data_IF_460270056680
#
_entry.id   IF_460270056680
#
_cell.length_a   1.000
_cell.length_b   1.000
_cell.length_c   1.000
_cell.angle_alpha   90.00
_cell.angle_beta   90.00
_cell.angle_gamma   90.00
#
_symmetry.space_group_name_H-M   'P 1'
#
loop_
_entity.id
_entity.type
_entity.pdbx_description
1 polymer ?
#
# COMPACT_ATOMS: atom_id res chain seq x y z
N UNK A 1 0.23 17.47 -40.77
CA UNK A 1 0.72 17.22 -39.18
C UNK A 1 0.27 15.78 -38.92
N UNK A 2 1.16 15.04 -38.53
CA UNK A 2 0.92 13.56 -37.75
C UNK A 2 0.54 14.12 -36.22
N UNK A 3 -0.50 12.98 -35.83
CA UNK A 3 -0.82 12.78 -34.80
C UNK A 3 0.37 11.34 -34.04
N UNK A 4 0.50 11.91 -32.47
CA UNK A 4 1.22 10.56 -31.72
C UNK A 4 -0.10 9.37 -31.50
N UNK A 5 0.18 8.24 -31.69
CA UNK A 5 -1.04 7.17 -31.64
C UNK A 5 -1.68 7.01 -30.29
N UNK A 6 -0.36 7.62 -29.51
CA UNK A 6 -0.82 6.91 -28.02
C UNK A 6 -1.23 8.56 -27.33
N UNK A 7 -0.89 9.53 -27.25
CA UNK A 7 -1.62 10.45 -26.57
C UNK A 7 -1.80 11.64 -27.63
N UNK A 8 -2.46 11.52 -28.86
CA UNK A 8 -2.94 12.46 -29.63
C UNK A 8 -2.61 13.78 -30.24
N UNK A 9 -0.91 14.20 -29.59
CA UNK A 9 -0.29 15.26 -29.43
C UNK A 9 -0.06 15.41 -31.09
N UNK A 10 0.04 16.80 -31.79
CA UNK A 10 0.71 16.93 -33.16
C UNK A 10 1.88 16.78 -32.76
N UNK A 11 2.48 16.11 -34.15
CA UNK A 11 4.02 15.42 -34.14
C UNK A 11 4.79 16.08 -35.86
N UNK A 12 5.85 16.92 -35.24
CA UNK A 12 6.47 17.47 -36.48
C UNK A 12 6.62 16.14 -37.54
N UNK A 13 6.28 16.36 -38.66
CA UNK A 13 6.29 15.61 -39.69
C UNK A 13 7.33 15.39 -40.57
N UNK A 14 8.23 14.37 -40.26
CA UNK A 14 9.54 13.62 -40.84
C UNK A 14 9.82 12.52 -39.86
N UNK A 15 9.29 11.82 -39.60
CA UNK A 15 10.09 9.80 -38.25
C UNK A 15 8.49 9.38 -38.72
N UNK A 16 8.76 7.90 -39.62
CA UNK A 16 7.97 7.27 -39.64
C UNK A 16 7.69 6.48 -38.01
N UNK A 17 7.76 7.19 -37.07
CA UNK A 17 7.60 6.91 -36.11
C UNK A 17 6.23 6.92 -35.38
N UNK A 18 5.14 5.84 -34.79
CA UNK A 18 3.98 6.16 -34.29
C UNK A 18 3.94 6.69 -33.21
N UNK A 19 4.77 6.72 -32.03
CA UNK A 19 5.35 7.54 -30.84
C UNK A 19 6.28 8.98 -31.07
N UNK A 20 5.39 9.80 -30.28
CA UNK A 20 6.23 11.25 -30.12
C UNK A 20 7.39 11.00 -28.89
N UNK A 21 8.25 11.85 -28.88
CA UNK A 21 9.65 11.74 -27.98
C UNK A 21 8.83 11.56 -26.64
N UNK A 22 8.26 12.23 -26.16
CA UNK A 22 7.87 12.02 -24.63
C UNK A 22 7.30 10.51 -24.28
N UNK A 23 5.81 9.89 -25.54
CA UNK A 23 6.04 8.83 -25.44
C UNK A 23 6.70 7.69 -25.39
N UNK A 24 8.17 7.86 -26.18
CA UNK A 24 9.11 7.30 -26.37
C UNK A 24 9.97 7.15 -25.40
N UNK A 25 10.12 8.16 -24.52
CA UNK A 25 10.93 8.10 -23.10
C UNK A 25 10.09 7.03 -22.15
N UNK A 26 8.88 7.74 -22.35
CA UNK A 26 7.89 6.75 -21.14
C UNK A 26 7.95 5.61 -21.43
N UNK A 27 7.86 4.67 -22.42
CA UNK A 27 7.20 3.44 -22.71
C UNK A 27 8.97 2.70 -22.43
N UNK A 28 9.96 3.70 -22.99
CA UNK A 28 11.47 3.33 -22.58
C UNK A 28 11.83 3.20 -20.61
N UNK A 29 11.67 3.63 -20.05
CA UNK A 29 11.59 3.90 -19.09
C UNK A 29 10.45 2.58 -18.26
N UNK A 30 9.17 2.03 -19.05
CA UNK A 30 8.26 1.06 -18.45
C UNK A 30 9.11 -0.20 -19.01
N UNK A 31 9.62 -0.34 -19.51
CA UNK A 31 10.49 -1.36 -20.02
C UNK A 31 11.64 -1.83 -18.95
N UNK A 32 12.63 -0.39 -18.94
CA UNK A 32 13.52 -0.73 -18.09
C UNK A 32 12.88 -1.22 -16.36
N UNK A 33 11.72 -0.87 -16.02
CA UNK A 33 11.05 -0.60 -14.79
C UNK A 33 10.50 -2.41 -15.14
N UNK A 34 10.06 -2.77 -15.91
CA UNK A 34 9.37 -3.73 -15.78
C UNK A 34 10.55 -5.24 -15.62
N UNK A 35 11.92 -5.36 -16.39
CA UNK A 35 12.64 -6.22 -15.89
C UNK A 35 13.88 -5.95 -14.94
N UNK A 36 13.99 -4.48 -14.30
CA UNK A 36 14.67 -4.10 -13.44
C UNK A 36 14.07 -4.00 -11.64
N UNK A 37 12.89 -3.85 -11.88
CA UNK A 37 12.27 -3.60 -10.37
C UNK A 37 11.00 -4.80 -10.26
N UNK A 38 10.10 -4.35 -11.52
CA UNK A 38 9.11 -5.06 -11.19
C UNK A 38 9.05 -7.12 -11.07
N UNK A 39 9.55 -7.46 -12.17
CA UNK A 39 9.91 -8.97 -11.95
C UNK A 39 10.74 -9.31 -11.13
N UNK A 40 11.41 -9.20 -10.31
CA UNK A 40 12.52 -9.10 -9.28
C UNK A 40 11.85 -9.00 -8.00
N UNK A 41 11.10 -8.28 -7.85
CA UNK A 41 10.07 -7.65 -7.00
C UNK A 41 9.10 -9.54 -6.52
N UNK A 42 8.08 -9.11 -7.70
CA UNK A 42 6.98 -10.42 -8.21
C UNK A 42 7.41 -11.40 -7.71
N UNK A 43 8.79 -11.78 -8.33
CA UNK A 43 9.47 -13.27 -8.42
C UNK A 43 9.74 -13.23 -6.41
N UNK A 44 10.05 -12.21 -6.09
CA UNK A 44 10.41 -12.55 -4.21
C UNK A 44 9.13 -12.76 -3.57
N UNK A 45 7.99 -12.22 -3.72
CA UNK A 45 6.21 -12.64 -3.33
C UNK A 45 6.08 -13.63 -3.54
N UNK A 46 6.48 -14.18 -5.16
CA UNK A 46 5.81 -15.53 -5.49
C UNK A 46 6.66 -16.98 -4.52
N UNK A 47 7.99 -16.83 -3.79
CA UNK A 47 8.86 -17.38 -3.39
C UNK A 47 8.39 -17.18 -1.78
N UNK A 48 7.52 -16.29 -1.51
CA UNK A 48 7.43 -15.62 -0.17
C UNK A 48 8.47 -14.78 0.70
N UNK A 49 9.64 -14.57 -0.55
CA UNK A 49 10.35 -14.21 0.46
C UNK A 49 10.40 -12.44 0.95
N UNK A 50 9.11 -12.28 0.34
CA UNK A 50 8.65 -10.86 0.39
C UNK A 50 7.39 -10.98 1.23
N UNK A 51 6.75 -10.29 1.34
CA UNK A 51 5.43 -9.95 1.87
C UNK A 51 4.86 -8.90 1.48
N UNK A 52 3.44 -8.28 0.96
CA UNK A 52 2.95 -7.28 1.14
C UNK A 52 1.85 -7.36 1.49
N UNK A 53 1.96 -5.83 2.58
CA UNK A 53 0.62 -6.33 4.04
C UNK A 53 1.06 -6.54 4.84
N UNK A 54 0.45 -6.22 6.27
CA UNK A 54 0.28 -6.48 7.21
C UNK A 54 -0.18 -7.77 7.43
N UNK A 55 0.42 -9.03 7.97
CA UNK A 55 -0.21 -10.79 8.39
C UNK A 55 -1.45 -10.12 8.64
N UNK A 56 -2.48 -10.98 7.92
CA UNK A 56 -4.11 -11.03 8.85
C UNK A 56 -3.92 -12.10 9.45
N UNK A 57 -3.74 -12.52 10.68
CA UNK A 57 -3.71 -13.76 11.53
C UNK A 57 -5.24 -14.28 11.48
N UNK A 58 -5.61 -14.80 10.45
CA UNK A 58 -6.76 -15.43 10.46
C UNK A 58 -6.42 -16.93 11.29
N UNK A 59 -7.35 -17.13 11.98
CA UNK A 59 -6.62 -18.56 12.21
C UNK A 59 -7.30 -19.53 11.44
N UNK A 60 -6.52 -19.98 10.76
CA UNK A 60 -6.99 -21.19 9.43
C UNK A 60 -7.03 -22.45 9.54
N UNK A 61 -8.40 -23.17 9.91
CA UNK A 61 -8.68 -23.91 10.13
C UNK A 61 -8.50 -25.11 8.49
N UNK A 62 -7.14 -26.14 9.29
CA UNK A 62 -6.76 -26.98 8.21
C UNK A 62 -6.67 -27.29 6.83
N UNK A 63 -6.47 -26.38 5.84
CA UNK A 63 -5.64 -25.96 4.54
C UNK A 63 -3.99 -25.66 4.61
N UNK A 64 -2.95 -25.91 4.68
CA UNK A 64 -1.79 -25.60 4.55
C UNK A 64 -1.73 -24.99 3.05
N UNK A 65 -1.52 -23.43 3.30
CA UNK A 65 -1.50 -22.64 2.27
C UNK A 65 -0.62 -22.92 1.09
N UNK A 66 -0.69 -23.43 -0.24
CA UNK A 66 0.03 -23.69 -1.24
C UNK A 66 0.97 -22.68 -1.26
N UNK A 67 2.44 -23.57 -1.86
CA UNK A 67 4.01 -23.11 -1.27
C UNK A 67 4.17 -22.16 -2.31
N UNK A 68 3.20 -21.63 -3.09
CA UNK A 68 3.44 -20.45 -4.12
C UNK A 68 2.29 -19.20 -3.90
N UNK A 69 2.66 -17.82 -4.16
CA UNK A 69 1.32 -17.17 -4.72
C UNK A 69 0.88 -17.31 -6.13
N UNK A 70 -0.15 -18.09 -6.31
CA UNK A 70 -0.93 -17.99 -7.86
C UNK A 70 -0.46 -17.05 -8.41
N UNK A 71 -1.11 -15.79 -7.87
CA UNK A 71 -1.80 -14.26 -8.35
C UNK A 71 0.01 -14.17 -8.59
N UNK A 72 0.79 -13.90 -8.03
CA UNK A 72 2.26 -13.37 -8.26
C UNK A 72 2.90 -14.06 -9.56
N UNK A 73 2.81 -15.75 -9.45
CA UNK A 73 2.64 -16.05 -10.61
C UNK A 73 2.05 -15.97 -12.19
N UNK A 74 1.04 -15.44 -12.28
CA UNK A 74 0.48 -15.19 -12.95
C UNK A 74 0.91 -13.85 -13.59
N UNK A 75 0.95 -12.85 -12.90
CA UNK A 75 1.75 -11.55 -13.10
C UNK A 75 3.44 -11.91 -13.40
N UNK A 76 3.71 -12.79 -13.19
CA UNK A 76 5.00 -12.92 -13.75
C UNK A 76 4.71 -13.72 -15.17
N UNK A 77 4.38 -14.78 -15.29
CA UNK A 77 4.16 -14.99 -16.87
C UNK A 77 3.25 -14.32 -17.69
N UNK A 78 2.31 -13.27 -17.16
CA UNK A 78 2.21 -12.04 -18.02
C UNK A 78 3.31 -11.33 -18.55
N UNK A 79 3.91 -10.92 -18.02
CA UNK A 79 4.97 -9.88 -18.15
C UNK A 79 6.04 -10.65 -18.93
N UNK A 80 6.37 -11.98 -18.18
CA UNK A 80 7.33 -12.56 -18.82
C UNK A 80 6.64 -13.01 -20.66
N UNK A 81 5.79 -13.35 -21.11
CA UNK A 81 5.55 -13.16 -22.36
C UNK A 81 5.20 -12.35 -22.96
N UNK A 82 5.42 -11.01 -22.65
CA UNK A 82 5.17 -9.82 -23.09
C UNK A 82 6.94 -9.67 -23.54
N UNK A 83 7.64 -9.58 -22.49
CA UNK A 83 9.27 -9.93 -23.02
C UNK A 83 9.58 -10.54 -24.12
N UNK A 84 9.10 -12.08 -23.97
CA UNK A 84 9.65 -12.72 -25.16
C UNK A 84 8.93 -12.58 -26.58
N UNK A 85 7.62 -12.13 -26.59
CA UNK A 85 6.65 -11.68 -27.71
C UNK A 85 7.72 -10.52 -28.65
N UNK A 86 8.23 -9.44 -27.38
CA UNK A 86 8.59 -7.78 -28.06
C UNK A 86 10.40 -8.63 -28.34
N UNK A 87 11.32 -9.45 -27.44
CA UNK A 87 12.35 -9.66 -28.34
C UNK A 87 12.69 -10.43 -29.68
N UNK A 88 11.06 -11.60 -29.32
CA UNK A 88 10.96 -12.26 -30.80
C UNK A 88 10.42 -11.19 -32.02
N UNK A 89 10.30 -10.05 -31.56
CA UNK A 89 9.89 -9.05 -33.05
C UNK A 89 11.24 -8.39 -33.42
N UNK A 90 12.22 -9.05 -32.11
CA UNK A 90 13.39 -7.94 -32.33
C UNK A 90 14.87 -9.26 -33.57
N UNK A 91 14.50 -10.34 -33.09
CA UNK A 91 14.76 -11.72 -33.77
C UNK A 91 13.63 -12.85 -32.85
N UNK A 92 13.56 -13.65 -34.36
CA UNK A 92 12.29 -14.67 -33.91
C UNK A 92 13.08 -15.85 -32.65
N UNK A 93 14.68 -15.83 -33.02
CA UNK A 93 15.19 -16.73 -31.76
C UNK A 93 15.47 -16.05 -30.74
N UNK A 94 14.97 -14.79 -30.19
CA UNK A 94 14.94 -14.61 -29.00
C UNK A 94 13.79 -14.71 -28.24
N UNK A 95 12.82 -15.10 -28.78
CA UNK A 95 11.28 -15.27 -28.16
C UNK A 95 11.51 -16.38 -27.39
N UNK A 96 12.92 -17.27 -27.36
CA UNK A 96 12.87 -18.66 -26.59
C UNK A 96 13.92 -18.20 -25.55
N UNK A 97 13.99 -17.25 -25.16
CA UNK A 97 14.90 -16.69 -24.21
C UNK A 97 14.23 -16.52 -22.75
N UNK A 98 15.01 -17.16 -21.93
CA UNK A 98 14.26 -16.47 -20.39
C UNK A 98 13.85 -15.23 -20.30
N UNK A 99 13.12 -14.78 -19.55
CA UNK A 99 12.95 -13.43 -19.35
C UNK A 99 13.86 -12.38 -19.20
N UNK A 100 15.22 -12.85 -18.69
CA UNK A 100 16.36 -11.90 -18.17
C UNK A 100 16.88 -11.36 -19.56
N UNK A 101 17.35 -12.72 -19.76
CA UNK A 101 17.69 -12.44 -21.53
C UNK A 101 17.12 -11.89 -22.87
N UNK A 102 15.45 -12.67 -22.30
CA UNK A 102 14.57 -11.34 -23.37
C UNK A 102 14.71 -10.01 -22.80
N UNK A 103 15.10 -9.60 -22.14
CA UNK A 103 15.03 -7.94 -21.01
C UNK A 103 16.54 -7.52 -21.45
N UNK A 104 17.35 -8.23 -21.77
CA UNK A 104 18.48 -7.54 -22.15
C UNK A 104 18.68 -7.78 -23.61
N UNK A 105 18.36 -8.71 -24.34
CA UNK A 105 18.47 -8.76 -25.83
C UNK A 105 17.37 -6.94 -26.38
N UNK A 106 16.01 -7.03 -25.37
CA UNK A 106 15.21 -5.65 -25.71
C UNK A 106 16.27 -4.19 -25.07
N UNK A 107 16.98 -4.73 -23.65
CA UNK A 107 17.59 -3.19 -24.06
C UNK A 107 19.14 -2.37 -24.74
N UNK A 108 19.55 -3.88 -25.19
CA UNK A 108 20.35 -3.51 -26.40
C UNK A 108 19.98 -3.03 -27.60
N UNK A 109 18.91 -2.84 -27.88
CA UNK A 109 17.89 -3.36 -29.01
C UNK A 109 17.09 -1.69 -29.01
N UNK A 110 17.28 -0.45 -28.07
CA UNK A 110 16.35 0.85 -28.06
C UNK A 110 15.85 1.05 -29.23
N UNK A 111 17.08 1.23 -30.01
CA UNK A 111 16.64 1.85 -31.38
C UNK A 111 15.74 1.31 -32.34
N UNK A 112 15.42 -0.50 -32.03
CA UNK A 112 14.72 -1.34 -33.11
C UNK A 112 13.05 -1.11 -32.38
N UNK A 113 12.86 -1.11 -31.01
CA UNK A 113 11.71 -1.35 -30.47
C UNK A 113 11.16 -0.17 -30.60
N UNK A 114 11.66 0.66 -30.27
CA UNK A 114 11.28 2.55 -30.23
C UNK A 114 10.37 2.72 -31.75
N UNK A 115 11.00 2.57 -32.67
CA UNK A 115 10.67 2.72 -34.15
C UNK A 115 9.57 1.35 -34.46
N UNK A 116 9.32 0.41 -33.85
CA UNK A 116 8.30 -0.74 -34.74
C UNK A 116 7.24 -0.26 -35.03
N UNK A 117 6.44 -0.87 -36.19
CA UNK A 117 4.99 -0.73 -36.44
C UNK A 117 4.31 -0.55 -35.46
N UNK A 118 4.75 -1.69 -34.61
CA UNK A 118 3.64 -2.38 -33.27
C UNK A 118 3.82 -1.33 -31.96
N UNK A 119 4.83 -0.31 -31.82
CA UNK A 119 5.47 0.44 -30.74
C UNK A 119 4.19 0.87 -29.89
N UNK A 120 3.09 1.48 -30.70
CA UNK A 120 2.19 1.77 -29.67
C UNK A 120 1.22 1.06 -29.46
N UNK A 121 0.73 -0.02 -29.72
CA UNK A 121 0.28 -0.99 -29.22
C UNK A 121 1.18 -1.77 -28.34
N UNK A 122 2.11 -2.03 -28.51
CA UNK A 122 3.26 -2.58 -27.67
C UNK A 122 3.05 -1.94 -25.97
N UNK A 123 3.72 -0.48 -26.42
CA UNK A 123 3.15 0.57 -25.26
C UNK A 123 1.94 0.67 -24.32
N UNK A 124 0.80 0.33 -24.92
CA UNK A 124 -0.43 0.06 -24.65
C UNK A 124 -0.87 -1.28 -23.52
N UNK A 125 -0.16 -2.18 -24.01
CA UNK A 125 0.27 -3.09 -23.53
C UNK A 125 0.91 -3.35 -22.13
N UNK A 126 2.27 -2.77 -22.07
CA UNK A 126 3.06 -2.84 -21.29
C UNK A 126 2.28 -2.01 -20.43
N UNK A 127 1.68 -0.79 -20.55
CA UNK A 127 0.86 0.27 -19.37
C UNK A 127 -0.15 -0.36 -18.81
N UNK A 128 -0.50 -1.51 -19.39
CA UNK A 128 -1.91 -2.34 -18.56
C UNK A 128 -0.96 -3.39 -17.71
N UNK A 129 0.02 -4.17 -18.32
CA UNK A 129 0.84 -4.79 -17.18
C UNK A 129 1.37 -4.62 -15.90
N UNK A 130 2.25 -3.05 -16.66
CA UNK A 130 2.93 -2.11 -15.30
C UNK A 130 1.67 -1.90 -14.29
N UNK A 131 0.68 -1.62 -14.77
CA UNK A 131 -0.46 -1.09 -13.67
C UNK A 131 -0.24 -2.19 -12.81
N UNK A 132 -1.11 -3.40 -13.50
CA UNK A 132 -1.54 -5.02 -12.55
C UNK A 132 0.07 -4.85 -11.94
N UNK A 133 0.83 -4.73 -12.29
CA UNK A 133 2.16 -4.99 -11.25
C UNK A 133 2.53 -4.59 -10.58
N UNK A 134 2.28 -2.64 -10.41
CA UNK A 134 2.21 -2.12 -9.33
C UNK A 134 1.18 -1.74 -8.40
N UNK A 135 -0.06 -2.60 -8.69
CA UNK A 135 -0.80 -2.20 -7.64
C UNK A 135 -0.80 -3.83 -6.85
N UNK A 136 -0.35 -5.34 -7.31
CA UNK A 136 0.42 -6.13 -6.63
C UNK A 136 1.83 -5.79 -5.37
N UNK A 137 2.38 -4.83 -6.61
CA UNK A 137 3.72 -4.81 -5.57
C UNK A 137 3.59 -3.23 -5.12
N UNK A 138 2.13 -2.74 -4.57
CA UNK A 138 2.33 -1.55 -4.02
C UNK A 138 1.57 -2.13 -2.59
N UNK A 139 1.81 -2.49 -1.28
CA UNK A 139 1.08 -2.46 -0.08
C UNK A 139 -0.17 -1.86 -0.17
N UNK A 140 -1.34 -2.85 0.32
CA UNK A 140 -2.75 -1.85 0.80
C UNK A 140 -2.24 -1.59 2.21
N UNK A 141 -2.34 0.20 2.30
CA UNK A 141 -1.53 0.85 3.74
C UNK A 141 -3.07 0.17 4.77
N UNK A 142 -2.22 -0.46 5.51
CA UNK A 142 -3.30 -1.02 6.78
C UNK A 142 -3.94 0.34 7.38
N UNK A 143 -5.80 -0.19 7.12
CA UNK A 143 -6.45 1.02 7.27
C UNK A 143 -6.54 1.29 9.49
N UNK A 144 -6.19 1.84 9.72
CA UNK A 144 -6.37 2.35 11.03
C UNK A 144 -7.44 3.12 11.57
N UNK A 145 -7.68 2.67 12.50
CA UNK A 145 -8.85 3.27 13.32
C UNK A 145 -8.79 4.41 13.49
N UNK A 146 -9.52 5.81 12.93
CA UNK A 146 -9.09 7.13 13.53
C UNK A 146 -10.18 7.60 14.05
N UNK A 147 -11.17 7.24 14.45
CA UNK A 147 -12.05 7.77 15.55
C UNK A 147 -13.47 6.84 15.31
N UNK A 148 -14.81 7.88 15.11
CA UNK A 148 -16.00 7.95 14.46
C UNK A 148 -16.68 9.18 13.94
N UNK A 149 -17.13 8.69 12.36
CA UNK A 149 -18.15 9.93 12.20
C UNK A 149 -18.67 10.95 12.92
N UNK A 150 -17.94 12.20 13.30
CA UNK A 150 -18.69 13.41 14.50
C UNK A 150 -20.72 13.40 13.61
N UNK A 151 -21.41 13.05 12.26
CA UNK A 151 -22.26 13.21 12.20
C UNK A 151 -23.15 12.10 12.84
N UNK A 152 -22.84 10.68 12.49
CA UNK A 152 -23.54 9.44 12.59
C UNK A 152 -23.28 8.13 13.74
N UNK A 153 -21.26 8.92 14.08
CA UNK A 153 -21.40 7.62 14.46
C UNK A 153 -20.75 6.70 14.30
N UNK A 154 -20.46 6.50 12.95
CA UNK A 154 -20.13 5.42 12.05
C UNK A 154 -18.47 5.36 12.42
N UNK A 155 -18.23 3.95 12.44
CA UNK A 155 -16.85 3.68 12.61
C UNK A 155 -15.82 3.79 11.81
N UNK A 156 -15.12 4.98 12.18
CA UNK A 156 -13.83 5.52 11.29
C UNK A 156 -12.46 5.09 11.07
N UNK A 157 -12.21 4.30 9.60
CA UNK A 157 -11.09 3.95 9.39
C UNK A 157 -10.17 4.30 8.43
N UNK A 158 -9.14 4.88 8.54
CA UNK A 158 -8.55 5.00 6.97
C UNK A 158 -6.77 5.18 7.05
N UNK A 159 -6.51 5.09 6.17
CA UNK A 159 -4.73 4.25 6.09
C UNK A 159 -4.01 5.66 6.87
N UNK A 160 -2.90 5.60 7.15
CA UNK A 160 -2.32 6.41 8.20
C UNK A 160 -1.93 8.02 7.33
N UNK A 161 -1.43 7.75 6.49
CA UNK A 161 -1.35 9.12 5.81
C UNK A 161 -3.12 9.94 4.71
N UNK A 162 -4.20 9.06 4.95
CA UNK A 162 -4.83 10.04 4.26
C UNK A 162 -5.20 11.19 4.92
N UNK A 163 -5.67 12.31 4.31
CA UNK A 163 -5.91 13.67 4.90
C UNK A 163 -7.22 14.30 5.04
N UNK A 164 -8.53 13.33 4.42
CA UNK A 164 -9.61 13.73 4.35
C UNK A 164 -10.05 11.79 4.37
N UNK A 165 -11.44 11.60 4.84
CA UNK A 165 -12.15 10.58 5.15
C UNK A 165 -13.97 11.18 4.67
N UNK A 166 -13.96 10.24 4.42
CA UNK A 166 -15.80 10.16 3.48
C UNK A 166 -16.53 8.79 4.73
N UNK A 167 -17.86 9.35 4.87
CA UNK A 167 -18.18 7.91 5.85
C UNK A 167 -18.81 7.43 5.04
N UNK A 168 -18.96 6.15 5.24
CA UNK A 168 -19.64 4.99 4.23
C UNK A 168 -21.41 5.32 4.33
N UNK A 169 -21.79 5.28 5.48
CA UNK A 169 -23.15 5.55 5.96
C UNK A 169 -23.61 6.79 5.63
N UNK A 170 -23.48 7.74 6.34
CA UNK A 170 -24.20 9.30 6.13
C UNK A 170 -23.32 10.21 5.27
N UNK A 171 -22.34 10.06 4.54
CA UNK A 171 -21.59 10.14 3.40
C UNK A 171 -21.27 11.84 3.69
N UNK A 172 -20.65 12.11 5.04
CA UNK A 172 -20.42 12.68 5.51
C UNK A 172 -18.65 13.06 5.26
N UNK A 173 -17.74 14.32 4.79
CA UNK A 173 -16.88 14.09 4.15
C UNK A 173 -16.13 15.01 5.34
N UNK A 174 -14.78 14.55 5.37
CA UNK A 174 -13.91 15.62 6.49
C UNK A 174 -12.89 15.62 6.80
N UNK A 175 -11.72 16.44 7.25
CA UNK A 175 -10.44 15.45 7.49
C UNK A 175 -9.81 14.96 8.23
N UNK A 176 -9.37 13.79 8.37
CA UNK A 176 -8.75 12.83 9.38
C UNK A 176 -8.36 13.17 10.55
N UNK A 177 -7.60 14.17 10.51
CA UNK A 177 -6.91 14.89 11.84
C UNK A 177 -7.94 15.40 12.72
N UNK A 178 -9.41 16.29 11.88
CA UNK A 178 -10.08 16.86 12.57
C UNK A 178 -11.21 15.48 13.18
N UNK A 179 -11.24 14.27 12.83
CA UNK A 179 -11.73 13.42 13.51
C UNK A 179 -10.94 12.75 14.57
N UNK A 180 -9.55 12.66 14.31
CA UNK A 180 -8.84 12.51 15.78
C UNK A 180 -8.60 13.39 16.94
N UNK A 181 -8.54 14.43 16.31
CA UNK A 181 -8.65 15.57 17.17
C UNK A 181 -9.81 15.58 18.59
N UNK A 182 -11.45 14.98 17.21
CA UNK A 182 -12.11 15.06 18.11
C UNK A 182 -12.19 13.95 19.43
N UNK A 183 -11.94 13.11 18.49
CA UNK A 183 -11.89 11.85 19.27
C UNK A 183 -11.18 11.73 20.77
N UNK A 184 -9.70 12.90 20.44
CA UNK A 184 -8.80 12.91 21.72
C UNK A 184 -9.76 13.81 22.49
N UNK A 185 -10.29 14.77 21.84
CA UNK A 185 -10.88 15.88 23.06
C UNK A 185 -11.93 15.29 23.87
N UNK A 186 -13.15 14.05 23.68
CA UNK A 186 -13.53 13.55 24.35
C UNK A 186 -12.57 12.73 25.39
N UNK A 187 -11.85 12.24 25.08
CA UNK A 187 -11.00 11.19 25.66
C UNK A 187 -10.59 12.19 26.92
N UNK A 188 -10.30 13.20 27.01
CA UNK A 188 -9.71 14.69 27.67
C UNK A 188 -10.51 14.64 28.93
N UNK A 189 -11.87 14.26 28.60
CA UNK A 189 -13.20 14.65 29.37
C UNK A 189 -13.55 13.68 29.96
N UNK A 190 -12.94 12.68 29.82
CA UNK A 190 -13.25 11.09 30.56
C UNK A 190 -12.04 10.67 31.76
N UNK A 191 -12.40 10.70 32.95
CA UNK A 191 -12.00 10.24 33.99
C UNK A 191 -12.28 8.53 33.77
N UNK A 192 -11.71 7.80 34.15
CA UNK A 192 -11.98 6.34 34.46
C UNK A 192 -11.27 5.74 35.84
N UNK A 193 -12.18 5.54 36.81
CA UNK A 193 -11.32 5.04 38.19
C UNK A 193 -11.65 3.38 38.24
N UNK A 194 -10.27 2.99 38.34
CA UNK A 194 -10.03 1.75 38.54
C UNK A 194 -8.65 1.10 38.70
N UNK A 195 -8.50 -0.14 38.20
CA UNK A 195 -6.98 -0.94 38.77
C UNK A 195 -6.34 -0.72 36.94
N UNK A 196 -4.67 -0.96 36.71
CA UNK A 196 -4.69 -0.62 35.68
C UNK A 196 -5.36 -1.68 34.75
N UNK A 197 -5.49 -2.75 35.04
CA UNK A 197 -5.83 -4.01 34.44
C UNK A 197 -7.11 -3.53 33.70
N UNK A 198 -8.37 -2.80 34.41
CA UNK A 198 -9.57 -2.68 34.22
C UNK A 198 -9.93 -1.17 33.45
N UNK A 199 -8.74 -0.23 33.24
CA UNK A 199 -8.52 0.60 32.57
C UNK A 199 -8.13 0.04 31.21
N UNK A 200 -7.37 -1.07 31.25
CA UNK A 200 -6.54 -1.21 29.46
C UNK A 200 -7.84 -2.16 29.03
N UNK A 201 -8.63 -2.85 29.94
CA UNK A 201 -9.56 -3.40 29.69
C UNK A 201 -11.01 -2.62 28.98
N UNK A 202 -11.17 -1.35 29.72
CA UNK A 202 -11.91 -0.40 29.31
C UNK A 202 -11.55 0.33 28.08
N UNK A 203 -10.34 0.89 27.85
CA UNK A 203 -9.91 1.13 26.54
C UNK A 203 -9.74 0.30 25.55
N UNK A 204 -9.63 -0.86 25.95
CA UNK A 204 -10.03 -2.46 24.63
C UNK A 204 -11.28 -2.47 24.05
N UNK A 205 -12.27 -1.97 24.83
CA UNK A 205 -13.47 -1.90 24.49
C UNK A 205 -14.00 -0.37 23.50
N UNK A 206 -13.31 0.60 23.62
CA UNK A 206 -12.91 1.97 23.01
C UNK A 206 -12.02 1.46 21.63
N UNK A 207 -12.26 0.03 21.85
CA UNK A 207 -10.68 -0.04 20.55
C UNK A 207 -9.95 0.89 20.64
N UNK A 208 -8.87 1.37 22.27
CA UNK A 208 -7.60 1.47 22.20
C UNK A 208 -7.05 0.27 22.65
N UNK A 209 -5.92 0.11 22.40
CA UNK A 209 -4.92 -0.85 22.98
C UNK A 209 -3.96 0.29 23.32
N UNK A 210 -3.81 -0.64 24.63
CA UNK A 210 -3.19 -0.49 25.92
C UNK A 210 -3.03 -1.26 26.86
N UNK A 211 -1.96 -2.19 27.06
CA UNK A 211 -1.36 -3.07 28.55
C UNK A 211 -1.60 -2.96 29.70
N UNK A 212 -2.22 -3.58 30.37
CA UNK A 212 -1.56 -3.01 31.48
C UNK A 212 -0.42 -2.77 32.48
N UNK A 213 0.31 -3.08 31.67
CA UNK A 213 2.11 -3.05 32.16
C UNK A 213 2.72 -1.91 31.82
N UNK A 214 2.06 -1.38 30.61
CA UNK A 214 2.61 -0.40 30.07
C UNK A 214 1.58 0.95 31.13
N UNK A 215 0.72 0.75 31.26
CA UNK A 215 0.00 1.64 32.33
C UNK A 215 0.46 1.42 33.78
N UNK A 216 1.32 0.30 34.15
CA UNK A 216 1.83 0.32 35.67
C UNK A 216 3.36 0.98 35.30
N UNK A 217 3.99 0.61 34.14
CA UNK A 217 5.33 1.00 33.67
C UNK A 217 5.01 2.85 33.68
N UNK A 218 4.49 3.31 33.50
CA UNK A 218 4.17 5.14 33.16
C UNK A 218 3.82 5.70 34.56
N UNK A 219 2.99 5.01 35.40
CA UNK A 219 2.41 5.15 36.98
C UNK A 219 3.98 5.20 37.79
N UNK A 220 4.96 3.59 37.56
CA UNK A 220 5.91 3.84 38.46
C UNK A 220 7.22 4.57 37.77
N UNK A 221 7.23 5.05 36.90
CA UNK A 221 8.40 6.19 36.41
C UNK A 221 7.34 8.11 36.34
N UNK A 222 6.50 8.13 37.08
CA UNK A 222 6.21 9.29 37.45
C UNK A 222 5.36 10.34 35.71
N UNK A 223 5.29 9.04 35.14
CA UNK A 223 4.98 9.83 33.51
C UNK A 223 3.81 9.82 33.16
N UNK A 224 2.86 9.03 34.26
CA UNK A 224 1.40 9.20 33.83
C UNK A 224 0.46 9.58 35.14
N UNK A 225 -0.16 10.75 35.34
CA UNK A 225 -0.58 11.51 36.43
C UNK A 225 -2.00 10.35 36.61
N UNK A 226 -1.91 10.20 37.88
CA UNK A 226 -3.17 9.28 38.38
C UNK A 226 -3.71 9.53 40.19
N UNK A 227 -5.12 10.12 40.33
CA UNK A 227 -5.41 9.96 41.74
C UNK A 227 -5.41 8.83 42.28
N UNK A 228 -4.49 8.64 43.74
CA UNK A 228 -5.20 7.38 44.69
C UNK A 228 -6.09 7.33 44.66
N UNK A 229 -6.77 6.32 45.07
CA UNK A 229 -8.02 6.30 45.89
C UNK A 229 -8.10 5.56 46.92
N UNK A 230 -9.13 5.82 47.77
CA UNK A 230 -8.73 4.35 48.99
C UNK A 230 -8.45 3.35 49.32
N UNK A 231 -8.59 3.00 48.23
CA UNK A 231 -8.64 1.53 48.10
C UNK A 231 -7.30 1.11 47.20
N UNK A 232 -6.56 0.07 47.63
CA UNK A 232 -5.19 -0.50 47.16
C UNK A 232 -4.95 -0.32 45.92
N UNK A 233 -3.87 0.14 44.95
CA UNK A 233 -4.15 -0.11 43.98
C UNK A 233 -4.65 0.30 42.77
N UNK A 234 -5.62 0.92 42.77
CA UNK A 234 -7.05 1.73 42.42
C UNK A 234 -6.73 3.16 42.25
N UNK A 235 -6.68 3.87 40.90
CA UNK A 235 -6.31 5.03 40.80
C UNK A 235 -7.47 5.55 39.92
N UNK A 236 -7.65 7.25 39.99
CA UNK A 236 -8.39 8.09 38.77
C UNK A 236 -7.51 8.21 37.91
N UNK A 237 -7.93 7.57 36.66
CA UNK A 237 -7.02 8.02 35.23
C UNK A 237 -7.69 8.61 34.54
N UNK A 238 -7.03 9.91 33.87
CA UNK A 238 -7.68 10.53 32.81
C UNK A 238 -7.42 9.98 31.57
N UNK A 239 -8.19 9.78 30.36
CA UNK A 239 -8.11 8.76 29.57
C UNK A 239 -7.65 9.07 28.73
N UNK A 240 -7.51 10.75 28.00
CA UNK A 240 -6.95 10.94 27.27
C UNK A 240 -4.92 11.31 27.59
N UNK A 241 -5.17 11.54 28.74
CA UNK A 241 -3.44 11.21 29.10
C UNK A 241 -3.18 10.03 28.91
N UNK A 242 -3.66 9.20 29.15
CA UNK A 242 -3.23 7.88 28.72
C UNK A 242 -2.66 7.16 26.90
N UNK A 243 -4.14 7.98 26.48
CA UNK A 243 -3.85 8.03 25.30
C UNK A 243 -2.73 8.98 24.65
N UNK A 244 -2.49 9.99 24.84
CA UNK A 244 -1.22 10.56 24.71
C UNK A 244 -0.21 9.73 24.80
N UNK A 245 0.13 9.01 25.87
CA UNK A 245 0.85 8.13 26.28
C UNK A 245 1.15 7.03 25.53
N UNK A 246 0.14 7.06 24.12
CA UNK A 246 0.54 5.74 23.62
C UNK A 246 1.32 6.43 21.78
N UNK A 247 0.52 7.64 22.16
CA UNK A 247 1.10 8.38 20.73
C UNK A 247 2.26 8.64 20.58
N UNK A 248 3.07 9.71 21.69
CA UNK A 248 4.51 9.31 21.95
C UNK A 248 5.24 8.16 22.24
N UNK A 249 5.11 7.17 22.39
CA UNK A 249 5.90 6.17 22.32
C UNK A 249 5.85 4.76 21.13
N UNK A 250 5.01 5.57 20.35
CA UNK A 250 4.99 4.81 18.91
C UNK A 250 5.95 5.14 17.84
#
# INVERSE_FOLDING_TARGET
MTECQRCHKPMKTAAANMLCTSCRTDYWAMIYQLGHVQLPALRSIMLRQAHIGTPAHTPNKGNAPLPIDVRAQDLIADSEAWLAEQAGKIRAAYAAYDWRKAWYAIISNRHTILNMPTAADDYASLQHISRRNEQALTPEEAMVIIGTCPKCGHQAASTPQAETWTCPDCKWQGGVQAIKAERDNKLWQLEYTGKPVEVARYLAKMDIHCTSDQIRQWLTRGKLHATPTKHKGEYVFNLGEITAMLDCHN
#
